data_IF_317883792636
#
_entry.id   IF_317883792636
#
_cell.length_a   1.000
_cell.length_b   1.000
_cell.length_c   1.000
_cell.angle_alpha   90.00
_cell.angle_beta   90.00
_cell.angle_gamma   90.00
#
_symmetry.space_group_name_H-M   'P 1'
#
loop_
_entity.id
_entity.type
_entity.pdbx_description
1 polymer ?
#
# COMPACT_ATOMS: atom_id res chain seq x y z
N UNK A 1 -26.03 -33.37 -37.58
CA UNK A 1 -24.79 -32.76 -37.56
C UNK A 1 -24.23 -32.28 -35.97
N UNK A 2 -23.46 -33.00 -35.53
CA UNK A 2 -22.41 -33.23 -35.41
C UNK A 2 -22.10 -34.43 -34.72
N UNK A 3 -21.54 -35.40 -35.22
CA UNK A 3 -20.79 -36.55 -34.28
C UNK A 3 -20.11 -36.52 -33.27
N UNK A 4 -19.86 -36.95 -32.63
CA UNK A 4 -19.16 -37.69 -31.36
C UNK A 4 -18.41 -38.66 -32.06
N UNK A 5 -17.46 -38.68 -32.47
CA UNK A 5 -15.93 -39.86 -32.56
C UNK A 5 -15.63 -40.35 -30.76
N UNK A 6 -16.11 -41.37 -30.37
CA UNK A 6 -15.14 -41.73 -29.14
C UNK A 6 -14.79 -42.78 -29.78
N UNK A 7 -13.68 -42.81 -29.95
CA UNK A 7 -11.84 -43.55 -30.33
C UNK A 7 -11.92 -44.79 -29.24
N UNK A 8 -11.89 -46.23 -30.10
CA UNK A 8 -11.63 -47.50 -28.97
C UNK A 8 -10.32 -47.57 -29.63
N UNK A 9 -9.39 -48.02 -28.50
CA UNK A 9 -8.07 -48.49 -28.41
C UNK A 9 -8.75 -49.78 -27.89
N UNK A 10 -7.94 -50.53 -29.00
CA UNK A 10 -8.75 -52.08 -29.34
C UNK A 10 -7.67 -53.12 -27.90
N UNK A 11 -8.24 -53.86 -27.13
CA UNK A 11 -7.73 -54.56 -25.64
C UNK A 11 -7.11 -55.64 -27.32
N UNK A 12 -5.64 -55.91 -26.93
CA UNK A 12 -4.92 -56.86 -27.65
C UNK A 12 -4.12 -58.26 -26.30
N UNK A 13 -4.72 -59.34 -26.66
CA UNK A 13 -4.61 -60.44 -25.47
C UNK A 13 -2.77 -60.44 -25.25
N UNK A 14 -2.55 -61.09 -23.85
CA UNK A 14 -1.36 -61.05 -23.34
C UNK A 14 -0.97 -62.40 -23.79
N UNK A 15 0.17 -63.07 -24.24
CA UNK A 15 1.10 -64.09 -24.20
C UNK A 15 2.55 -63.96 -24.88
N UNK A 16 3.19 -63.95 -24.05
CA UNK A 16 4.79 -64.54 -24.79
C UNK A 16 5.77 -63.12 -25.44
N UNK A 17 6.39 -63.16 -24.70
CA UNK A 17 8.29 -62.76 -25.30
C UNK A 17 9.19 -63.07 -24.15
N UNK A 18 9.52 -63.93 -23.61
CA UNK A 18 10.92 -63.94 -22.95
C UNK A 18 11.80 -63.81 -23.96
N UNK A 19 12.70 -63.31 -24.11
CA UNK A 19 14.73 -63.75 -24.54
C UNK A 19 15.06 -62.18 -24.09
N UNK A 20 16.20 -62.74 -23.87
CA UNK A 20 17.33 -61.81 -23.20
C UNK A 20 18.11 -60.69 -24.50
N UNK A 21 18.58 -59.66 -24.46
CA UNK A 21 19.49 -58.89 -24.99
C UNK A 21 20.61 -58.30 -24.37
N UNK A 22 21.17 -59.04 -23.15
CA UNK A 22 22.33 -58.08 -23.06
C UNK A 22 22.95 -56.91 -23.80
N UNK A 23 23.02 -56.15 -23.80
CA UNK A 23 23.46 -54.74 -24.09
C UNK A 23 24.40 -53.90 -23.64
N UNK A 24 25.77 -53.96 -23.66
CA UNK A 24 26.44 -53.23 -22.57
C UNK A 24 26.62 -51.76 -22.22
N UNK A 25 27.08 -51.24 -20.92
CA UNK A 25 27.17 -50.36 -20.73
C UNK A 25 28.27 -49.39 -21.02
N UNK A 26 27.79 -48.54 -21.61
CA UNK A 26 28.61 -47.14 -22.33
C UNK A 26 28.22 -46.15 -21.27
N UNK A 27 29.28 -45.60 -20.49
CA UNK A 27 29.14 -44.22 -19.72
C UNK A 27 29.29 -43.15 -20.68
N UNK A 28 28.37 -42.68 -20.86
CA UNK A 28 27.53 -41.52 -21.91
C UNK A 28 27.36 -40.48 -20.22
N UNK A 29 28.27 -39.65 -19.97
CA UNK A 29 28.38 -38.50 -18.46
C UNK A 29 27.54 -37.41 -18.93
N UNK A 30 25.93 -37.59 -19.88
CA UNK A 30 25.56 -36.23 -19.78
C UNK A 30 24.99 -35.89 -19.26
N UNK A 31 25.90 -35.11 -18.25
CA UNK A 31 25.52 -33.59 -17.30
C UNK A 31 24.68 -33.47 -17.85
N UNK A 32 23.11 -33.61 -17.22
CA UNK A 32 22.44 -32.22 -17.70
C UNK A 32 22.39 -31.23 -17.25
N UNK A 33 23.15 -30.64 -17.63
CA UNK A 33 23.71 -29.11 -16.59
C UNK A 33 22.61 -28.05 -17.55
N UNK A 34 21.27 -28.36 -17.31
CA UNK A 34 20.77 -27.03 -18.09
C UNK A 34 20.33 -26.25 -16.38
N UNK A 35 21.03 -26.03 -15.55
CA UNK A 35 21.21 -25.15 -14.48
C UNK A 35 21.24 -23.37 -15.90
N UNK A 36 20.27 -23.28 -16.31
CA UNK A 36 20.42 -21.70 -17.10
C UNK A 36 19.75 -20.89 -15.51
N UNK A 37 20.84 -20.54 -15.11
CA UNK A 37 20.73 -19.33 -14.01
C UNK A 37 20.62 -18.42 -14.54
N UNK A 38 19.27 -17.82 -14.69
CA UNK A 38 18.69 -16.52 -15.22
C UNK A 38 18.56 -15.83 -14.65
N UNK A 39 20.25 -15.19 -14.41
CA UNK A 39 20.81 -14.11 -14.07
C UNK A 39 20.91 -12.97 -14.98
N UNK A 40 20.52 -13.35 -15.36
CA UNK A 40 19.63 -11.97 -16.70
C UNK A 40 18.75 -11.10 -15.96
N UNK A 41 19.23 -10.48 -14.60
CA UNK A 41 18.52 -9.44 -14.01
C UNK A 41 18.55 -8.40 -14.89
N UNK A 42 17.01 -8.45 -14.99
CA UNK A 42 16.74 -7.25 -15.77
C UNK A 42 17.07 -5.69 -15.05
N UNK A 43 18.23 -5.51 -16.29
CA UNK A 43 18.93 -4.20 -15.76
C UNK A 43 18.62 -3.62 -17.61
N UNK A 44 17.66 -2.39 -17.17
CA UNK A 44 17.17 -1.57 -18.56
C UNK A 44 18.23 -0.95 -18.82
N UNK A 45 18.94 -0.36 -19.20
CA UNK A 45 20.35 -0.02 -19.65
C UNK A 45 21.11 0.23 -19.17
N UNK A 46 21.51 -1.24 -18.47
CA UNK A 46 22.50 -1.29 -17.58
C UNK A 46 22.77 -1.03 -16.00
N UNK A 47 21.12 -0.60 -15.97
CA UNK A 47 21.25 0.12 -14.35
C UNK A 47 19.56 -0.51 -14.01
N UNK A 48 19.79 -0.52 -12.54
CA UNK A 48 18.15 -1.22 -11.79
C UNK A 48 16.87 -0.10 -12.06
N UNK A 49 15.91 -0.74 -12.24
CA UNK A 49 14.50 -0.18 -12.68
C UNK A 49 14.34 1.19 -11.48
N UNK A 50 14.87 0.96 -10.59
CA UNK A 50 14.84 1.89 -9.20
C UNK A 50 15.87 3.06 -9.22
N UNK A 51 17.33 2.71 -9.91
CA UNK A 51 17.82 3.87 -10.29
C UNK A 51 17.72 4.60 -11.68
N UNK A 52 16.55 4.15 -12.37
CA UNK A 52 16.42 4.68 -13.32
C UNK A 52 15.26 6.06 -12.66
N UNK A 53 14.34 5.32 -11.75
CA UNK A 53 13.33 6.42 -10.94
C UNK A 53 13.88 7.74 -10.31
N UNK A 54 15.17 7.39 -9.42
CA UNK A 54 15.73 7.91 -9.03
C UNK A 54 16.70 9.25 -9.52
N UNK A 55 16.94 8.83 -10.95
CA UNK A 55 17.49 9.67 -12.11
C UNK A 55 16.68 10.29 -12.88
N UNK A 56 15.31 10.70 -12.60
CA UNK A 56 14.44 11.33 -13.37
C UNK A 56 14.42 12.59 -12.70
N UNK A 57 13.85 13.67 -13.88
CA UNK A 57 14.02 15.35 -14.08
C UNK A 57 13.07 15.73 -12.79
N UNK A 58 13.56 16.57 -12.13
CA UNK A 58 13.04 17.27 -10.95
C UNK A 58 11.37 17.79 -10.87
N UNK A 59 11.33 17.99 -12.27
CA UNK A 59 9.64 18.56 -12.04
C UNK A 59 8.88 16.83 -12.08
N UNK A 60 9.36 16.10 -12.76
CA UNK A 60 8.09 14.40 -12.14
C UNK A 60 8.62 14.28 -11.26
N UNK A 61 9.89 14.09 -10.18
CA UNK A 61 10.22 13.55 -9.20
C UNK A 61 8.82 15.05 -8.05
N UNK A 62 8.81 15.92 -8.40
CA UNK A 62 7.75 16.93 -7.92
C UNK A 62 6.33 16.09 -7.64
N UNK A 63 6.02 16.06 -9.18
CA UNK A 63 4.69 15.67 -9.46
C UNK A 63 4.71 14.14 -8.85
N UNK A 64 5.16 13.48 -8.66
CA UNK A 64 5.70 12.12 -7.52
C UNK A 64 5.52 12.14 -6.22
N UNK A 65 5.88 13.17 -5.72
CA UNK A 65 6.34 13.49 -4.19
C UNK A 65 4.85 13.97 -4.11
N UNK A 66 4.23 14.88 -4.60
CA UNK A 66 2.71 14.59 -4.36
C UNK A 66 1.55 13.66 -4.16
N UNK A 67 1.61 13.39 -5.28
CA UNK A 67 1.50 11.71 -5.34
C UNK A 67 1.49 10.84 -4.12
N UNK A 68 2.63 10.74 -3.46
CA UNK A 68 2.61 10.22 -2.24
C UNK A 68 2.35 10.27 -0.88
N UNK A 69 2.46 11.96 -1.03
CA UNK A 69 2.05 12.52 -0.01
C UNK A 69 0.18 12.27 0.08
N UNK A 70 -0.28 12.37 -0.81
CA UNK A 70 -1.34 12.05 -0.66
C UNK A 70 -1.79 10.91 -0.78
N UNK A 71 -0.81 9.77 -0.84
CA UNK A 71 -0.86 8.17 -0.34
C UNK A 71 -0.47 8.34 1.42
N UNK A 72 0.44 9.17 2.06
CA UNK A 72 0.38 9.36 3.32
C UNK A 72 -0.40 9.95 4.10
N UNK A 73 -1.62 10.64 3.51
CA UNK A 73 -2.76 10.62 4.40
C UNK A 73 -3.41 9.52 4.30
N UNK A 74 -3.67 8.68 3.80
CA UNK A 74 -4.56 7.58 3.52
C UNK A 74 -4.01 6.70 4.11
N UNK A 75 -2.57 6.54 4.24
CA UNK A 75 -1.81 5.64 5.13
C UNK A 75 -1.56 5.89 6.53
N UNK A 76 -1.76 6.88 6.78
CA UNK A 76 -2.01 7.70 8.69
C UNK A 76 -3.27 7.46 9.22
N UNK A 77 -4.33 7.35 7.96
CA UNK A 77 -5.90 6.82 8.24
C UNK A 77 -5.35 5.65 8.64
N UNK A 78 -5.30 4.37 8.06
CA UNK A 78 -5.26 3.05 8.87
C UNK A 78 -4.43 2.92 9.55
N UNK A 79 -3.14 3.57 9.55
CA UNK A 79 -2.21 3.55 11.20
C UNK A 79 -3.23 4.08 12.30
N UNK A 80 -3.12 5.25 12.17
CA UNK A 80 -4.23 5.60 13.33
C UNK A 80 -5.71 4.85 13.64
N UNK A 81 -6.25 3.66 12.77
CA UNK A 81 -7.34 2.98 13.13
C UNK A 81 -6.75 1.42 13.19
N UNK A 82 -5.83 0.75 12.91
CA UNK A 82 -4.74 -0.60 13.52
C UNK A 82 -3.89 -0.29 15.07
N UNK A 83 -3.61 0.70 15.13
CA UNK A 83 -3.24 1.44 16.17
C UNK A 83 -4.11 1.40 17.69
N UNK A 84 -5.24 1.35 17.32
CA UNK A 84 -6.27 0.69 18.21
C UNK A 84 -6.55 -0.62 18.87
N UNK A 85 -6.02 -1.79 17.73
CA UNK A 85 -6.15 -2.51 18.12
C UNK A 85 -4.90 -3.25 18.00
N UNK A 86 -5.22 -4.82 19.62
CA UNK A 86 -4.36 -5.33 19.33
C UNK A 86 -4.13 -6.76 18.22
N UNK A 87 -3.58 -7.34 17.72
CA UNK A 87 -3.40 -8.34 16.32
C UNK A 87 -3.03 -9.57 17.08
N UNK A 88 -2.86 -9.96 18.26
CA UNK A 88 -3.07 -10.81 19.08
C UNK A 88 -4.34 -11.80 18.76
N UNK A 89 -4.51 -12.70 17.62
CA UNK A 89 -5.49 -13.86 17.54
C UNK A 89 -6.44 -12.22 16.42
N UNK A 90 -5.83 -11.36 15.22
CA UNK A 90 -7.01 -10.83 14.95
C UNK A 90 -6.04 -10.87 13.50
N UNK A 91 -5.93 -11.36 12.56
CA UNK A 91 -5.27 -12.02 11.22
C UNK A 91 -5.88 -11.02 10.31
N UNK A 92 -7.23 -9.98 10.16
CA UNK A 92 -7.77 -8.80 9.58
C UNK A 92 -6.80 -7.35 10.00
N UNK A 93 -6.26 -7.61 10.88
CA UNK A 93 -5.58 -6.34 11.63
C UNK A 93 -3.67 -6.72 11.26
N UNK A 94 -3.56 -8.05 11.56
CA UNK A 94 -2.22 -8.54 10.69
C UNK A 94 -2.46 -8.16 9.24
N UNK A 95 -2.76 -8.94 7.99
CA UNK A 95 -3.09 -8.61 6.44
C UNK A 95 -3.00 -7.31 6.43
N UNK A 96 -4.08 -6.29 7.55
CA UNK A 96 -3.94 -4.80 7.03
C UNK A 96 -2.50 -3.88 6.97
N UNK A 97 -1.75 -4.44 8.48
CA UNK A 97 -0.20 -4.21 8.58
C UNK A 97 0.80 -4.48 7.34
N UNK A 98 0.31 -5.63 6.95
CA UNK A 98 1.60 -6.52 5.75
C UNK A 98 1.17 -5.87 4.15
N UNK A 99 -0.33 -5.46 4.01
CA UNK A 99 -0.54 -5.18 3.05
C UNK A 99 -0.08 -3.64 2.70
N UNK A 100 -0.18 -2.34 4.11
CA UNK A 100 0.28 -1.16 4.24
C UNK A 100 1.86 -1.24 4.08
N UNK A 101 2.67 -2.09 4.52
CA UNK A 101 3.90 -2.39 4.60
C UNK A 101 4.11 -2.28 2.74
N UNK A 102 3.55 -3.59 2.56
CA UNK A 102 4.45 -3.94 0.72
C UNK A 102 4.08 -2.68 -0.45
N UNK A 103 2.65 -2.22 0.13
CA UNK A 103 2.31 -0.71 -0.65
C UNK A 103 3.25 0.46 -0.43
N UNK A 104 3.76 0.73 1.13
CA UNK A 104 4.69 1.78 1.21
C UNK A 104 5.96 1.35 0.53
N UNK A 105 6.76 -0.07 0.05
CA UNK A 105 7.72 -0.54 -0.23
C UNK A 105 7.85 -0.10 -2.19
N UNK A 106 6.13 -0.44 -2.10
CA UNK A 106 6.17 0.16 -3.79
C UNK A 106 6.08 2.18 -4.44
N UNK A 107 5.52 2.36 -3.59
CA UNK A 107 5.26 4.01 -3.36
C UNK A 107 6.79 4.37 -3.08
N UNK A 108 7.55 3.59 -2.28
CA UNK A 108 8.87 4.43 -2.33
C UNK A 108 10.23 3.75 -3.28
N UNK A 109 9.53 2.77 -3.86
CA UNK A 109 10.54 2.10 -5.15
C UNK A 109 9.78 3.53 -6.48
N UNK A 110 8.75 4.02 -6.78
CA UNK A 110 8.96 5.44 -7.54
C UNK A 110 8.95 6.81 -7.08
N UNK A 111 9.86 6.74 -6.20
CA UNK A 111 10.84 7.33 -5.31
C UNK A 111 12.67 7.25 -5.60
N UNK A 112 12.47 6.44 -6.36
CA UNK A 112 13.73 5.89 -6.72
C UNK A 112 14.73 5.12 -5.06
N UNK A 113 13.93 4.81 -4.80
CA UNK A 113 14.31 4.50 -3.12
C UNK A 113 13.65 3.15 -2.57
N UNK A 114 14.21 2.34 -1.26
CA UNK A 114 13.18 1.10 -0.58
C UNK A 114 14.16 0.11 -1.28
N UNK A 115 13.35 -1.05 -0.84
CA UNK A 115 14.20 -2.23 -1.08
C UNK A 115 13.68 -2.70 -2.21
N UNK A 116 12.77 -3.00 -2.94
CA UNK A 116 12.53 -3.37 -4.19
C UNK A 116 13.52 -2.60 -5.91
N UNK A 117 14.33 -3.51 -6.38
CA UNK A 117 15.25 -2.99 -7.54
C UNK A 117 14.43 -2.94 -8.46
N UNK A 118 14.37 -4.01 -8.72
CA UNK A 118 13.65 -4.27 -10.47
C UNK A 118 12.19 -4.46 -10.34
N UNK A 119 11.37 -4.21 -11.99
CA UNK A 119 10.36 -4.04 -12.13
C UNK A 119 9.69 -5.68 -11.68
N UNK A 120 10.34 -6.84 -11.77
CA UNK A 120 9.92 -7.87 -11.02
C UNK A 120 9.26 -8.15 -9.56
N UNK A 121 10.76 -7.12 -9.12
CA UNK A 121 9.84 -6.89 -7.26
C UNK A 121 9.14 -6.11 -7.11
N UNK A 122 8.59 -5.51 -8.24
CA UNK A 122 7.51 -4.86 -7.83
C UNK A 122 6.02 -5.56 -8.29
N UNK A 123 6.45 -5.96 -9.76
CA UNK A 123 5.32 -7.72 -10.01
C UNK A 123 4.80 -8.38 -8.83
N UNK A 124 6.11 -8.80 -8.07
CA UNK A 124 6.23 -10.08 -6.79
C UNK A 124 5.17 -9.18 -5.75
N UNK A 125 5.81 -7.95 -5.39
CA UNK A 125 4.65 -7.09 -4.56
C UNK A 125 3.21 -7.07 -4.51
N UNK A 126 3.02 -7.12 -5.98
CA UNK A 126 1.55 -6.94 -6.08
C UNK A 126 0.74 -8.21 -5.99
N UNK A 127 1.81 -9.16 -6.30
CA UNK A 127 1.03 -11.13 -5.88
C UNK A 127 0.88 -10.63 -4.35
N UNK A 128 2.13 -10.29 -3.90
CA UNK A 128 1.56 -10.78 -2.45
C UNK A 128 0.46 -10.00 -1.57
N UNK A 129 0.18 -8.70 -2.39
CA UNK A 129 -0.68 -7.76 -1.83
C UNK A 129 -2.30 -8.08 -2.26
N UNK A 130 -2.27 -9.06 -3.87
CA UNK A 130 -3.20 -9.51 -3.89
C UNK A 130 -3.75 -10.98 -2.66
N UNK A 131 -2.42 -11.43 -3.02
CA UNK A 131 -2.42 -12.80 -1.64
C UNK A 131 -3.20 -12.62 -0.23
N UNK A 132 -2.77 -11.43 0.22
CA UNK A 132 -3.04 -11.04 1.88
C UNK A 132 -4.75 -10.56 1.10
N UNK A 133 -5.26 -9.79 0.07
CA UNK A 133 -6.26 -9.24 -0.04
C UNK A 133 -7.49 -10.06 -0.47
N UNK A 134 -7.28 -11.34 -1.07
CA UNK A 134 -8.19 -12.61 -0.78
C UNK A 134 -7.83 -13.54 0.52
N UNK A 135 -6.91 -13.48 1.66
CA UNK A 135 -6.91 -13.99 2.70
C UNK A 135 -8.13 -12.74 3.76
N UNK A 136 -7.65 -11.66 3.58
CA UNK A 136 -8.83 -10.74 3.91
C UNK A 136 -9.99 -10.76 3.26
N UNK A 137 -10.37 -11.31 2.53
CA UNK A 137 -11.75 -11.44 1.76
C UNK A 137 -12.03 -12.46 2.63
N UNK A 138 -11.77 -13.44 2.78
CA UNK A 138 -12.42 -14.88 3.21
C UNK A 138 -12.54 -14.50 4.71
N UNK A 139 -11.63 -14.00 5.55
CA UNK A 139 -12.08 -13.89 7.22
C UNK A 139 -13.16 -12.05 6.98
N UNK A 140 -13.12 -11.50 6.39
CA UNK A 140 -13.79 -10.45 6.83
C UNK A 140 -15.44 -11.07 6.01
N UNK A 141 -15.29 -12.14 4.94
CA UNK A 141 -16.80 -12.58 4.67
C UNK A 141 -17.49 -13.35 5.19
N UNK A 142 -16.50 -14.06 6.53
CA UNK A 142 -16.67 -15.07 7.64
C UNK A 142 -17.59 -14.03 8.18
N UNK A 143 -16.93 -13.34 8.48
CA UNK A 143 -17.71 -11.90 9.30
C UNK A 143 -18.54 -11.34 9.26
N UNK A 144 -18.94 -10.60 7.75
CA UNK A 144 -20.52 -10.86 7.16
C UNK A 144 -21.36 -11.79 7.70
N UNK A 145 -20.87 -12.72 7.36
CA UNK A 145 -22.35 -13.84 7.09
C UNK A 145 -22.39 -13.96 8.64
N UNK A 146 -21.75 -13.74 9.98
CA UNK A 146 -21.91 -14.17 11.10
C UNK A 146 -23.06 -12.34 11.47
N UNK A 147 -23.21 -11.28 10.43
CA UNK A 147 -23.78 -10.38 11.42
C UNK A 147 -25.01 -10.12 10.74
N UNK A 148 -25.95 -10.21 12.15
CA UNK A 148 -27.54 -9.92 11.94
C UNK A 148 -27.70 -8.76 11.27
N UNK A 149 -27.02 -7.73 10.68
CA UNK A 149 -27.58 -6.53 10.53
C UNK A 149 -27.37 -6.42 9.11
N UNK A 150 -28.34 -6.52 8.30
CA UNK A 150 -28.47 -6.46 6.38
C UNK A 150 -27.59 -5.12 5.91
N UNK A 151 -27.61 -4.27 6.57
CA UNK A 151 -27.15 -2.91 6.14
C UNK A 151 -25.55 -3.08 6.23
N UNK A 152 -25.20 -3.00 7.63
CA UNK A 152 -23.54 -3.57 8.44
C UNK A 152 -23.20 -4.35 6.98
N UNK A 153 -24.03 -5.35 6.44
CA UNK A 153 -23.10 -6.75 6.39
C UNK A 153 -23.20 -6.22 4.60
N UNK A 154 -23.66 -5.32 3.90
CA UNK A 154 -23.97 -5.01 2.94
C UNK A 154 -22.73 -3.89 2.65
N UNK A 155 -22.53 -2.90 3.17
CA UNK A 155 -21.02 -2.45 3.49
C UNK A 155 -20.07 -2.84 3.43
N UNK A 156 -19.97 -3.93 4.47
CA UNK A 156 -18.41 -4.55 4.56
C UNK A 156 -18.53 -5.45 3.02
N UNK A 157 -19.28 -6.20 2.63
CA UNK A 157 -19.17 -6.76 1.08
C UNK A 157 -19.01 -5.93 -0.08
N UNK A 158 -19.59 -4.59 0.18
CA UNK A 158 -18.95 -3.60 -0.86
C UNK A 158 -17.53 -3.01 -0.74
N UNK A 159 -17.12 -3.15 0.65
CA UNK A 159 -15.70 -2.80 0.45
C UNK A 159 -14.75 -3.70 0.28
N UNK A 160 -15.09 -5.35 0.63
CA UNK A 160 -14.45 -6.22 -0.17
C UNK A 160 -14.45 -6.77 -1.58
N UNK A 161 -15.27 -5.91 -2.13
CA UNK A 161 -15.16 -5.73 -4.03
C UNK A 161 -14.26 -4.75 -4.47
N UNK A 162 -14.17 -3.59 -3.51
CA UNK A 162 -12.85 -2.71 -3.92
C UNK A 162 -11.95 -3.24 -3.66
N UNK A 163 -11.53 -3.84 -2.66
CA UNK A 163 -10.11 -4.30 -2.15
C UNK A 163 -9.88 -5.51 -3.62
N UNK A 164 -10.72 -6.34 -4.09
CA UNK A 164 -10.31 -6.77 -4.98
C UNK A 164 -10.15 -6.23 -6.20
N UNK A 165 -10.79 -5.61 -6.81
CA UNK A 165 -10.81 -4.41 -7.81
C UNK A 165 -9.47 -3.74 -7.86
N UNK A 166 -9.30 -2.90 -6.43
CA UNK A 166 -7.54 -1.87 -6.06
C UNK A 166 -6.52 -3.49 -6.50
N UNK A 167 -6.79 -4.16 -5.70
CA UNK A 167 -5.35 -5.36 -5.77
C UNK A 167 -5.29 -5.87 -7.28
N UNK A 168 -6.22 -5.47 -8.13
CA UNK A 168 -6.15 -6.23 -9.48
C UNK A 168 -5.40 -5.17 -10.38
N UNK A 169 -6.18 -3.72 -9.89
CA UNK A 169 -5.56 -2.68 -10.57
C UNK A 169 -3.95 -2.35 -10.12
N UNK A 170 -3.56 -2.63 -9.05
CA UNK A 170 -2.52 -2.28 -8.42
C UNK A 170 -1.31 -3.52 -9.50
N UNK A 171 -1.96 -4.58 -9.54
CA UNK A 171 -1.34 -5.46 -10.45
C UNK A 171 -1.60 -5.20 -12.19
N UNK A 172 -2.19 -4.98 -12.58
CA UNK A 172 -1.99 -4.07 -13.58
C UNK A 172 -0.49 -3.16 -13.93
N UNK A 173 -0.72 -2.03 -12.74
CA UNK A 173 0.13 -1.18 -12.60
C UNK A 173 1.11 -1.60 -12.85
N UNK A 174 1.91 -2.48 -11.63
CA UNK A 174 3.10 -3.53 -11.57
C UNK A 174 3.71 -3.38 -13.02
N UNK A 175 3.33 -4.13 -13.91
CA UNK A 175 3.59 -4.73 -15.05
C UNK A 175 4.06 -3.77 -16.53
N UNK A 176 3.36 -2.60 -15.93
CA UNK A 176 3.68 -1.12 -16.75
C UNK A 176 4.93 -1.45 -16.84
N UNK A 177 6.05 -1.93 -17.97
CA UNK A 177 7.50 -1.26 -17.94
C UNK A 177 7.42 0.18 -18.80
N UNK A 178 8.20 0.98 -18.29
CA UNK A 178 9.05 2.09 -18.58
C UNK A 178 10.02 1.19 -19.83
N UNK A 179 9.86 1.92 -20.74
CA UNK A 179 10.59 1.23 -21.74
C UNK A 179 11.53 2.60 -21.84
N UNK A 180 13.08 2.50 -21.73
CA UNK A 180 13.66 3.54 -21.70
C UNK A 180 14.90 3.29 -23.23
N UNK A 181 15.06 4.26 -24.03
CA UNK A 181 15.32 4.45 -25.34
C UNK A 181 16.95 5.09 -24.88
N UNK A 182 18.24 4.91 -25.31
CA UNK A 182 19.44 5.91 -25.57
C UNK A 182 19.79 6.30 -26.88
N UNK A 183 19.40 7.29 -27.11
CA UNK A 183 20.15 8.17 -28.03
C UNK A 183 20.90 9.46 -27.68
N UNK A 184 22.43 9.07 -27.99
CA UNK A 184 23.70 10.24 -27.83
C UNK A 184 23.85 10.34 -26.22
N UNK A 185 23.69 10.01 -25.31
CA UNK A 185 24.06 11.12 -24.21
C UNK A 185 22.77 11.52 -23.44
N UNK A 186 21.85 11.14 -23.82
CA UNK A 186 20.48 11.85 -23.64
C UNK A 186 19.84 10.60 -23.15
N UNK A 187 19.02 10.26 -22.29
CA UNK A 187 17.60 9.46 -22.07
C UNK A 187 16.85 9.40 -22.29
N UNK A 188 15.93 8.47 -23.40
CA UNK A 188 14.62 9.18 -24.13
C UNK A 188 13.75 8.09 -23.62
N UNK A 189 13.05 7.75 -22.88
CA UNK A 189 12.06 6.53 -22.62
C UNK A 189 10.57 6.65 -23.28
N UNK A 190 10.13 5.51 -24.15
CA UNK A 190 9.01 5.93 -25.28
C UNK A 190 7.74 3.97 -24.35
N UNK A 191 6.93 4.69 -24.30
CA UNK A 191 5.55 3.30 -23.66
C UNK A 191 4.98 2.93 -24.84
N UNK A 192 4.93 1.79 -24.66
CA UNK A 192 4.05 1.21 -25.93
C UNK A 192 2.62 1.28 -25.03
N UNK A 193 1.76 2.09 -25.34
CA UNK A 193 0.25 2.42 -25.20
C UNK A 193 -0.71 1.01 -25.35
N UNK A 194 -0.74 0.16 -24.25
CA UNK A 194 -2.28 -0.15 -23.81
C UNK A 194 -2.83 0.65 -22.81
N UNK A 195 -4.17 1.23 -23.90
CA UNK A 195 -5.13 1.82 -23.36
C UNK A 195 -5.72 1.27 -22.32
N UNK A 196 -5.79 1.69 -21.44
CA UNK A 196 -6.54 0.95 -20.04
C UNK A 196 -7.49 2.19 -20.00
N UNK A 197 -8.69 1.80 -20.01
CA UNK A 197 -10.14 2.45 -20.06
C UNK A 197 -10.20 2.53 -19.07
N UNK A 198 -9.30 4.03 -18.06
CA UNK A 198 -9.82 4.39 -16.60
C UNK A 198 -11.13 4.40 -16.38
N UNK A 199 -12.15 3.97 -15.77
CA UNK A 199 -13.35 4.56 -14.82
C UNK A 199 -12.53 5.17 -13.75
N UNK A 200 -12.81 6.72 -13.91
CA UNK A 200 -12.83 7.72 -13.00
C UNK A 200 -14.18 7.36 -11.86
N UNK A 201 -14.27 6.73 -10.70
CA UNK A 201 -15.22 6.80 -10.49
C UNK A 201 -14.69 7.99 -9.06
N UNK A 202 -15.13 9.23 -8.75
CA UNK A 202 -15.33 10.27 -7.73
C UNK A 202 -15.82 9.63 -6.82
N UNK A 203 -15.06 9.52 -5.47
CA UNK A 203 -16.28 9.49 -4.27
C UNK A 203 -16.75 10.79 -3.93
N UNK A 204 -17.67 10.83 -3.59
CA UNK A 204 -18.65 12.10 -3.10
C UNK A 204 -18.25 12.05 -1.90
N UNK A 205 -18.20 12.81 -0.90
CA UNK A 205 -18.03 13.20 0.42
C UNK A 205 -19.46 13.54 0.92
N UNK A 206 -19.49 12.64 1.96
CA UNK A 206 -20.91 12.78 2.47
C UNK A 206 -20.94 12.78 3.72
N UNK A 207 -20.84 14.12 4.22
CA UNK A 207 -20.41 14.63 6.12
C UNK A 207 -22.14 14.17 6.19
N UNK A 208 -22.32 13.17 7.51
CA UNK A 208 -23.22 12.72 8.24
C UNK A 208 -23.99 13.74 8.86
N UNK A 209 -25.56 14.28 8.37
CA UNK A 209 -26.61 14.70 9.58
C UNK A 209 -27.72 14.03 8.81
N UNK A 210 -28.14 13.11 9.65
CA UNK A 210 -29.53 12.73 9.39
C UNK A 210 -31.03 12.37 8.34
N UNK A 211 -31.48 11.27 8.59
CA UNK A 211 -32.50 11.15 7.66
C UNK A 211 -32.69 11.09 6.15
N UNK A 212 -33.03 10.18 5.99
CA UNK A 212 -33.57 9.11 4.51
C UNK A 212 -32.63 8.57 3.27
N UNK A 213 -33.20 7.70 3.13
CA UNK A 213 -32.53 6.93 1.79
C UNK A 213 -32.97 7.79 0.33
N UNK A 214 -31.92 7.60 -0.41
CA UNK A 214 -31.99 7.37 -1.87
C UNK A 214 -30.81 7.36 -2.76
N UNK A 215 -30.27 5.97 -3.25
CA UNK A 215 -29.35 5.42 -4.29
C UNK A 215 -30.06 5.99 -5.19
N UNK A 216 -29.70 6.70 -6.21
CA UNK A 216 -29.78 6.89 -7.98
C UNK A 216 -28.37 6.18 -8.60
N UNK A 217 -28.83 5.36 -9.23
CA UNK A 217 -27.28 4.80 -9.99
C UNK A 217 -27.65 5.87 -11.19
N UNK A 218 -27.04 6.83 -11.33
CA UNK A 218 -26.76 7.98 -12.81
C UNK A 218 -26.08 6.91 -13.97
N UNK A 219 -26.02 6.08 -14.51
CA UNK A 219 -25.37 5.66 -15.82
C UNK A 219 -25.17 6.61 -17.00
N UNK A 220 -25.00 7.61 -17.44
CA UNK A 220 -24.64 8.77 -18.44
C UNK A 220 -22.92 8.07 -19.05
N UNK A 221 -23.11 7.89 -20.49
CA UNK A 221 -22.00 7.48 -21.33
C UNK A 221 -21.64 8.86 -22.07
N UNK A 222 -20.41 9.64 -21.71
CA UNK A 222 -20.13 10.44 -22.75
C UNK A 222 -19.33 10.06 -24.11
N UNK A 223 -20.55 10.24 -25.33
CA UNK A 223 -20.19 9.99 -26.98
C UNK A 223 -19.27 10.86 -27.03
N UNK A 224 -18.25 9.78 -28.17
CA UNK A 224 -16.79 10.42 -28.18
C UNK A 224 -17.40 11.77 -29.27
N UNK A 225 -16.37 12.89 -29.49
CA UNK A 225 -15.86 13.78 -30.25
C UNK A 225 -15.05 14.32 -30.31
N UNK A 226 -14.64 13.42 -31.90
CA UNK A 226 -13.14 13.67 -32.57
C UNK A 226 -12.83 14.96 -32.99
N UNK A 227 -11.54 15.38 -32.54
CA UNK A 227 -10.61 16.60 -33.89
C UNK A 227 -10.21 17.81 -32.81
N UNK A 228 -8.71 17.70 -32.28
CA UNK A 228 -8.07 18.54 -32.09
C UNK A 228 -6.35 17.89 -32.55
N UNK A 229 -5.54 18.55 -32.62
CA UNK A 229 -4.58 18.00 -33.51
C UNK A 229 -3.40 17.62 -32.69
N UNK A 230 -2.48 17.11 -33.48
CA UNK A 230 -1.39 16.06 -33.10
C UNK A 230 -0.11 17.41 -32.77
N UNK A 231 -0.35 17.64 -31.38
CA UNK A 231 0.66 17.80 -30.73
C UNK A 231 2.18 17.36 -30.95
N UNK A 232 3.17 17.45 -30.99
CA UNK A 232 4.66 16.85 -30.27
C UNK A 232 4.90 16.57 -29.15
N UNK A 233 4.37 15.67 -28.61
CA UNK A 233 4.14 14.80 -27.62
C UNK A 233 5.88 14.47 -27.12
N UNK A 234 6.51 15.09 -26.15
CA UNK A 234 7.64 14.91 -25.25
C UNK A 234 7.14 13.38 -24.63
N UNK A 235 8.31 12.64 -25.32
CA UNK A 235 8.16 10.35 -24.60
C UNK A 235 8.44 11.02 -22.62
N UNK A 236 8.65 12.00 -22.42
CA UNK A 236 8.86 11.97 -20.94
C UNK A 236 7.89 11.42 -20.20
N UNK A 237 6.60 11.44 -20.51
CA UNK A 237 5.40 11.89 -19.64
C UNK A 237 4.82 9.93 -19.42
N UNK A 238 5.60 9.14 -19.99
CA UNK A 238 5.32 7.83 -19.70
C UNK A 238 5.62 6.80 -18.89
N UNK A 239 6.59 7.26 -18.19
CA UNK A 239 7.65 7.23 -16.94
C UNK A 239 6.40 7.35 -15.60
N UNK A 240 6.39 8.80 -15.36
CA UNK A 240 5.90 9.40 -14.80
C UNK A 240 4.04 9.02 -14.51
N UNK A 241 3.31 8.76 -16.15
CA UNK A 241 2.37 8.27 -15.24
C UNK A 241 2.38 6.75 -15.42
N UNK A 242 2.93 6.12 -15.44
CA UNK A 242 3.02 4.69 -14.71
C UNK A 242 3.24 4.64 -13.33
N UNK A 243 4.06 5.47 -13.00
CA UNK A 243 4.21 5.32 -11.43
C UNK A 243 3.28 6.39 -10.67
N UNK A 244 2.72 6.98 -11.38
CA UNK A 244 1.61 7.99 -10.56
C UNK A 244 0.09 6.92 -10.53
N UNK A 245 0.22 6.46 -11.78
CA UNK A 245 -1.40 4.89 -11.57
C UNK A 245 -0.75 4.41 -10.62
N UNK A 246 0.51 3.73 -10.29
CA UNK A 246 0.76 2.65 -9.16
C UNK A 246 0.24 3.28 -7.78
N UNK A 247 0.79 4.18 -8.13
CA UNK A 247 0.63 5.64 -6.15
C UNK A 247 -0.74 5.59 -6.19
N UNK A 248 -1.46 5.72 -6.71
CA UNK A 248 -3.07 6.09 -7.27
C UNK A 248 -3.53 4.66 -6.67
N UNK A 249 -3.08 3.73 -7.48
CA UNK A 249 -4.18 2.02 -7.25
C UNK A 249 -4.01 1.82 -5.65
N UNK A 250 -2.55 2.12 -5.26
CA UNK A 250 -2.19 2.07 -4.07
C UNK A 250 -2.77 2.83 -2.67
N UNK A 251 -2.96 3.90 -2.99
CA UNK A 251 -4.07 5.04 -2.11
C UNK A 251 -5.39 4.38 -2.57
N UNK A 252 -5.78 4.12 -3.12
CA UNK A 252 -7.16 3.38 -3.57
C UNK A 252 -7.28 2.07 -2.67
N UNK A 253 -6.51 1.57 -2.52
CA UNK A 253 -6.51 0.24 -2.00
C UNK A 253 -6.38 0.28 -0.98
N UNK A 254 -5.28 1.49 -0.05
CA UNK A 254 -5.16 1.66 1.37
C UNK A 254 -6.44 2.20 2.08
N UNK A 255 -7.46 2.83 0.89
CA UNK A 255 -8.66 3.21 1.72
C UNK A 255 -9.42 2.63 1.75
N UNK A 256 -9.50 1.64 0.60
CA UNK A 256 -10.46 0.30 0.84
C UNK A 256 -10.15 -0.77 2.18
N UNK A 257 -9.23 -0.69 2.05
CA UNK A 257 -8.23 -1.40 3.78
C UNK A 257 -8.72 -0.95 5.16
N UNK A 258 -8.52 0.48 5.37
CA UNK A 258 -8.92 0.80 5.95
C UNK A 258 -10.56 1.06 6.40
N UNK A 259 -11.61 1.12 5.54
CA UNK A 259 -13.05 0.87 5.45
C UNK A 259 -13.47 -0.59 5.81
N UNK A 260 -12.73 -1.09 5.21
CA UNK A 260 -12.96 -2.96 5.53
C UNK A 260 -12.60 -3.14 6.79
N UNK A 261 -11.46 -2.99 7.57
CA UNK A 261 -11.15 -2.77 9.17
C UNK A 261 -12.66 -2.73 9.97
N UNK A 262 -12.66 -1.17 9.76
CA UNK A 262 -14.25 -0.48 10.27
C UNK A 262 -15.18 -1.50 10.78
N UNK A 263 -15.68 -1.63 9.01
CA UNK A 263 -16.59 -2.51 9.45
C UNK A 263 -16.60 -3.40 9.50
N UNK A 264 -15.48 -4.54 9.91
CA UNK A 264 -15.50 -6.04 10.15
C UNK A 264 -15.40 -5.86 11.61
N UNK A 265 -14.94 -4.48 12.29
CA UNK A 265 -15.34 -4.54 13.44
C UNK A 265 -16.97 -4.13 13.89
N UNK A 266 -17.51 -3.79 13.01
CA UNK A 266 -18.58 -2.78 13.45
C UNK A 266 -19.64 -3.90 13.10
N UNK A 267 -19.53 -5.16 12.28
CA UNK A 267 -20.46 -6.28 12.18
C UNK A 267 -20.12 -7.51 13.28
N UNK A 268 -19.13 -7.08 13.83
CA UNK A 268 -18.82 -7.97 14.72
C UNK A 268 -19.46 -7.62 15.58
N UNK A 269 -19.46 -6.75 15.99
CA UNK A 269 -20.01 -6.71 17.44
C UNK A 269 -21.43 -6.63 17.53
N UNK A 270 -22.17 -5.93 16.18
CA UNK A 270 -23.88 -6.29 15.86
C UNK A 270 -24.19 -7.84 16.45
N UNK A 271 -23.27 -8.84 16.10
CA UNK A 271 -23.10 -10.21 16.24
C UNK A 271 -23.40 -10.45 17.74
N UNK A 272 -21.96 -10.31 18.44
CA UNK A 272 -22.13 -10.50 19.89
C UNK A 272 -23.21 -9.69 20.36
N UNK A 273 -23.99 -8.37 20.23
CA UNK A 273 -25.37 -8.04 20.88
C UNK A 273 -26.07 -8.94 20.79
N UNK A 274 -26.53 -9.75 19.66
CA UNK A 274 -27.89 -10.42 19.36
C UNK A 274 -27.44 -11.44 20.16
N UNK A 275 -26.65 -12.19 19.74
CA UNK A 275 -26.19 -14.17 20.39
C UNK A 275 -25.48 -13.76 21.56
N UNK A 276 -25.11 -12.81 22.75
CA UNK A 276 -24.42 -12.55 23.75
C UNK A 276 -22.76 -13.07 23.37
N UNK A 277 -22.01 -13.08 24.23
CA UNK A 277 -20.96 -13.28 24.12
C UNK A 277 -20.44 -14.69 24.41
N UNK A 278 -20.99 -15.26 25.10
CA UNK A 278 -21.30 -16.97 25.08
C UNK A 278 -21.89 -17.78 24.18
N UNK A 279 -22.28 -17.20 22.93
CA UNK A 279 -22.73 -17.84 21.77
C UNK A 279 -21.83 -18.60 21.06
N UNK A 280 -20.69 -18.14 20.78
CA UNK A 280 -19.72 -18.26 20.06
C UNK A 280 -18.31 -19.35 19.93
N UNK A 281 -18.58 -20.42 19.99
CA UNK A 281 -17.71 -21.44 19.68
C UNK A 281 -16.19 -20.77 19.28
N UNK A 282 -15.72 -19.40 19.64
CA UNK A 282 -14.41 -19.18 18.88
C UNK A 282 -15.02 -17.92 18.25
N UNK A 283 -15.45 -16.61 18.21
CA UNK A 283 -15.18 -15.85 16.95
C UNK A 283 -14.38 -16.01 16.23
N UNK A 284 -14.22 -15.57 14.74
CA UNK A 284 -13.63 -15.63 13.67
C UNK A 284 -12.55 -14.62 13.94
N UNK A 285 -13.08 -13.80 14.39
CA UNK A 285 -11.74 -12.38 14.91
C UNK A 285 -11.83 -12.02 16.39
N UNK A 286 -10.89 -11.78 16.75
CA UNK A 286 -10.97 -11.18 17.95
C UNK A 286 -10.21 -9.88 18.63
N UNK A 287 -11.49 -8.92 19.20
CA UNK A 287 -11.25 -7.60 18.87
C UNK A 287 -10.88 -7.18 20.17
N UNK A 288 -9.76 -6.99 19.98
CA UNK A 288 -9.14 -6.05 21.61
C UNK A 288 -8.30 -4.94 21.12
N UNK A 289 -9.24 -4.32 22.18
CA UNK A 289 -8.23 -2.49 22.56
C UNK A 289 -7.07 -2.77 23.05
N UNK A 290 -5.59 -2.23 22.28
CA UNK A 290 -4.69 -1.97 23.16
C UNK A 290 -4.85 -0.95 23.96
N UNK A 291 -4.00 -1.46 24.97
CA UNK A 291 -4.22 -0.35 26.46
C UNK A 291 -3.30 1.37 25.44
N UNK A 292 -3.87 2.33 25.80
CA UNK A 292 -4.05 3.61 25.83
C UNK A 292 -2.01 3.94 26.09
N UNK A 293 -1.32 3.95 25.28
CA UNK A 293 -0.04 4.70 25.86
C UNK A 293 -0.09 5.68 26.73
N UNK A 294 0.30 5.91 27.98
CA UNK A 294 0.15 7.43 28.84
C UNK A 294 1.16 8.58 28.10
N UNK A 295 0.40 9.12 27.47
CA UNK A 295 0.99 10.73 27.11
C UNK A 295 1.33 11.15 28.36
N UNK A 296 2.80 11.39 28.55
CA UNK A 296 3.13 12.36 29.65
C UNK A 296 2.52 13.67 30.31
N UNK A 297 1.81 13.77 30.61
CA UNK A 297 0.94 14.71 31.28
C UNK A 297 2.08 16.54 31.42
N UNK A 298 2.66 16.23 31.48
CA UNK A 298 3.71 17.53 31.39
C UNK A 298 4.79 17.46 29.93
N UNK A 299 5.08 18.13 29.28
CA UNK A 299 6.10 18.14 28.25
C UNK A 299 7.21 18.36 28.91
N UNK A 300 7.85 17.53 29.53
CA UNK A 300 9.83 17.80 29.62
C UNK A 300 10.68 18.54 28.54
N UNK A 301 10.40 19.60 28.52
CA UNK A 301 11.53 20.62 27.99
C UNK A 301 12.83 19.87 27.89
N UNK A 302 13.47 19.96 26.18
CA UNK A 302 14.36 18.73 26.61
C UNK A 302 15.47 20.15 27.04
N UNK A 303 16.82 19.55 27.93
CA UNK A 303 17.61 20.05 28.37
C UNK A 303 18.79 21.08 27.75
N UNK A 304 18.11 21.06 26.39
CA UNK A 304 19.43 21.96 25.30
C UNK A 304 18.18 23.40 25.61
N UNK A 305 17.18 23.52 25.61
CA UNK A 305 16.32 24.85 25.66
C UNK A 305 16.82 26.09 27.12
N UNK A 306 17.33 25.12 27.78
CA UNK A 306 18.03 25.98 29.81
C UNK A 306 18.68 27.01 29.29
N UNK A 307 19.98 27.01 28.30
CA UNK A 307 21.22 27.50 27.63
C UNK A 307 20.56 28.84 27.35
N UNK A 308 20.03 29.09 26.32
CA UNK A 308 19.78 30.82 26.02
C UNK A 308 19.00 31.30 26.83
N UNK A 309 18.64 30.77 28.25
CA UNK A 309 17.71 32.25 28.96
C UNK A 309 18.67 32.03 30.34
N UNK A 310 19.88 32.18 30.49
CA UNK A 310 20.48 32.93 31.63
C UNK A 310 19.77 34.51 31.37
N UNK A 311 19.15 35.30 32.03
CA UNK A 311 19.05 36.40 32.56
C UNK A 311 20.31 36.80 33.28
N UNK A 312 21.07 37.81 32.69
CA UNK A 312 22.15 38.26 33.52
C UNK A 312 21.95 39.43 35.03
N UNK A 313 21.86 37.86 35.52
CA UNK A 313 21.71 39.00 36.92
C UNK A 313 22.38 40.04 37.42
N UNK A 314 21.57 41.65 38.06
CA UNK A 314 22.39 42.55 38.45
C UNK A 314 23.30 42.06 39.28
N UNK A 315 24.68 42.53 38.80
CA UNK A 315 26.15 42.50 39.66
C UNK A 315 25.77 43.53 40.84
N UNK A 316 26.13 42.31 42.20
CA UNK A 316 26.03 42.98 43.53
C UNK A 316 27.24 43.97 43.61
N UNK A 317 26.49 44.98 43.94
CA UNK A 317 27.85 46.40 44.22
C UNK A 317 28.04 46.31 45.44
N UNK A 318 29.28 45.96 45.78
CA UNK A 318 29.42 46.06 47.45
C UNK A 318 29.88 47.58 47.78
N UNK A 319 28.89 47.86 48.49
CA UNK A 319 28.68 49.33 48.64
C UNK A 319 29.09 49.55 50.37
N UNK A 320 30.60 50.28 50.70
CA UNK A 320 31.23 50.61 52.31
C UNK A 320 29.72 50.57 53.15
N UNK A 321 29.81 50.04 54.28
CA UNK A 321 28.85 50.62 55.25
C UNK A 321 28.69 52.23 55.27
N UNK A 322 30.07 52.60 55.82
CA UNK A 322 30.13 53.85 55.84
C UNK A 322 29.71 55.19 54.99
N UNK A 323 29.44 54.70 53.72
CA UNK A 323 29.53 55.23 52.62
C UNK A 323 27.85 55.03 52.77
N UNK A 324 27.01 54.51 52.69
CA UNK A 324 25.63 54.39 53.02
C UNK A 324 25.09 55.08 53.81
N UNK A 325 25.87 55.18 55.28
CA UNK A 325 25.65 55.92 56.25
C UNK A 325 25.54 57.69 56.22
N UNK A 326 26.74 58.22 55.23
CA UNK A 326 26.31 59.38 54.50
C UNK A 326 25.80 59.32 53.65
N UNK A 327 25.22 58.71 53.15
CA UNK A 327 23.55 58.91 52.40
C UNK A 327 22.49 59.51 53.23
N UNK A 328 22.51 58.78 54.43
CA UNK A 328 21.39 59.47 55.19
C UNK A 328 21.16 60.36 56.52
N UNK A 329 22.26 60.77 56.27
CA UNK A 329 22.86 62.03 57.51
C UNK A 329 22.53 63.23 56.52
N UNK A 330 21.99 63.28 55.51
CA UNK A 330 21.91 64.54 54.63
C UNK A 330 20.55 65.08 54.38
N UNK A 331 19.58 64.15 55.12
CA UNK A 331 18.35 64.82 55.28
C UNK A 331 17.77 65.28 56.44
N UNK A 332 18.37 66.15 57.19
CA UNK A 332 18.38 66.94 58.50
C UNK A 332 18.91 68.18 58.48
N UNK A 333 18.80 68.92 57.57
CA UNK A 333 18.71 70.63 57.63
C UNK A 333 18.24 71.10 56.75
N UNK A 334 16.81 71.63 57.01
CA UNK A 334 15.92 72.81 56.94
C UNK A 334 15.34 72.85 55.34
#
# INVERSE_FOLDING_TARGET
>A
IKNVRKTVVQVKTPEELEDDSDFEQEDYDVRSRTSVQTEDDQLIAGQSARAIMAQLPQEEKAKIAEQVEIFHQEKSKLDAEVAKWDDSGNDIIVLAKQMCMIMMEMTDFTRGKGPLKNTSDVINAAKKIAEAGSRMDKLARAVADQCPDSACKQDLLAYLQRIALYCHQLNICSKVKAEVQNLGGELIVSGTGVQSTFTTFYEVDCDVIDGGRASQLSTHLPTCAEGAPIGSGSSDSSMLDSATSLIQAAKNLMNAVVLTVKASYVASTKYQKVYGTAAVNSPVVSWKMKAPEKKPLVKREKPEEFQTRVRRGSQKKHISPVQALSEFKAMDSF
#
